data_IF_545490248277
#
_entry.id   IF_545490248277
#
_cell.length_a   1.000
_cell.length_b   1.000
_cell.length_c   1.000
_cell.angle_alpha   90.00
_cell.angle_beta   90.00
_cell.angle_gamma   90.00
#
_symmetry.space_group_name_H-M   'P 1'
#
loop_
_entity.id
_entity.type
_entity.pdbx_description
1 polymer ?
#
# COMPACT_ATOMS: atom_id res chain seq x y z
N UNK A 1 -18.74 -0.29 9.53
CA UNK A 1 -19.67 0.57 9.16
C UNK A 1 -18.72 1.17 7.59
N UNK A 2 -19.23 1.40 6.82
CA UNK A 2 -18.95 2.20 5.55
C UNK A 2 -19.48 3.69 5.46
N UNK A 3 -19.07 4.49 5.59
CA UNK A 3 -18.74 5.66 5.90
C UNK A 3 -17.57 7.36 4.91
N UNK A 4 -17.74 6.85 3.69
CA UNK A 4 -17.31 8.11 2.97
C UNK A 4 -17.27 9.00 3.13
N UNK A 5 -16.04 9.70 3.07
CA UNK A 5 -15.82 11.48 4.27
C UNK A 5 -15.46 11.88 4.85
N UNK A 6 -16.00 10.28 5.69
CA UNK A 6 -15.91 10.30 7.53
C UNK A 6 -14.06 9.56 7.82
N UNK A 7 -14.46 8.23 6.74
CA UNK A 7 -13.18 6.89 7.18
C UNK A 7 -12.22 7.12 5.79
N UNK A 8 -12.39 8.10 5.02
CA UNK A 8 -11.79 7.46 3.80
C UNK A 8 -10.38 8.39 4.25
N UNK A 9 -9.17 7.77 3.64
CA UNK A 9 -7.89 7.79 3.74
C UNK A 9 -7.49 9.48 3.39
N UNK A 10 -8.39 10.09 2.44
CA UNK A 10 -7.58 11.41 2.46
C UNK A 10 -8.42 12.54 3.78
N UNK A 11 -10.06 12.09 3.71
CA UNK A 11 -10.52 12.74 4.50
C UNK A 11 -9.37 12.72 6.22
N UNK A 12 -8.99 11.45 7.21
CA UNK A 12 -8.79 11.30 7.93
C UNK A 12 -7.38 11.73 8.21
N UNK A 13 -6.46 11.90 7.06
CA UNK A 13 -5.19 12.66 6.91
C UNK A 13 -5.42 13.76 6.70
N UNK A 14 -6.28 14.48 6.10
CA UNK A 14 -6.69 15.93 6.20
C UNK A 14 -7.06 16.50 7.86
N UNK A 15 -7.52 15.88 8.31
CA UNK A 15 -8.42 15.82 9.49
C UNK A 15 -7.02 15.62 10.48
N UNK A 16 -6.19 14.87 9.98
CA UNK A 16 -5.03 14.52 11.33
C UNK A 16 -5.36 13.64 12.38
N UNK A 17 -6.51 12.61 11.74
CA UNK A 17 -6.81 11.84 12.51
C UNK A 17 -6.48 10.75 13.04
N UNK A 18 -5.49 10.18 12.07
CA UNK A 18 -4.66 9.10 12.27
C UNK A 18 -3.42 9.46 12.49
N UNK A 19 -2.50 9.07 13.32
CA UNK A 19 -1.25 8.67 14.08
C UNK A 19 -0.27 8.14 12.90
N UNK A 20 -0.13 7.38 12.22
CA UNK A 20 0.25 6.00 11.35
C UNK A 20 -0.30 5.58 10.26
N UNK A 21 0.51 5.65 9.11
CA UNK A 21 -0.23 5.15 7.73
C UNK A 21 0.82 3.74 7.26
N UNK A 22 -0.02 2.27 6.32
CA UNK A 22 0.50 1.80 5.73
C UNK A 22 -0.37 2.19 4.23
N UNK A 23 0.79 2.15 3.42
CA UNK A 23 0.77 2.36 1.92
C UNK A 23 1.15 1.03 1.27
N UNK A 24 0.40 0.36 0.55
CA UNK A 24 0.43 -0.92 -0.32
C UNK A 24 0.08 -0.44 -1.66
N UNK A 25 1.45 -0.73 -2.97
CA UNK A 25 0.86 -0.53 -4.46
C UNK A 25 0.54 0.63 -4.50
N UNK A 26 0.89 1.50 -4.14
CA UNK A 26 0.25 3.33 -4.72
C UNK A 26 1.46 4.01 -3.89
N UNK A 27 1.33 5.55 -4.47
CA UNK A 27 1.97 6.95 -4.60
C UNK A 27 0.85 7.78 -3.84
N UNK A 28 0.46 7.96 -2.80
CA UNK A 28 -0.46 8.67 -2.09
C UNK A 28 0.27 10.44 -2.10
N UNK A 29 1.65 10.06 -1.75
CA UNK A 29 2.50 11.42 -1.82
C UNK A 29 2.34 11.79 -3.15
N UNK A 30 2.24 11.65 -4.36
CA UNK A 30 2.26 12.29 -5.43
C UNK A 30 0.50 12.35 -5.79
N UNK A 31 -0.19 11.64 -5.87
CA UNK A 31 -1.58 11.78 -5.96
C UNK A 31 -2.77 12.39 -4.82
N UNK A 32 -2.65 12.68 -3.43
CA UNK A 32 -2.97 13.18 -2.81
C UNK A 32 -3.15 14.96 -3.17
N UNK A 33 -4.47 15.63 -2.10
CA UNK A 33 -4.21 16.93 -2.20
C UNK A 33 -3.06 16.84 -1.11
N UNK A 34 -2.65 17.98 -1.50
CA UNK A 34 -1.41 18.54 -0.50
C UNK A 34 -1.67 18.86 0.77
N UNK A 35 -3.12 19.15 1.61
CA UNK A 35 -3.15 19.31 2.94
C UNK A 35 -2.70 17.57 3.37
N UNK A 36 -3.33 16.59 2.41
CA UNK A 36 -3.54 15.20 3.07
C UNK A 36 -1.95 14.64 3.08
N UNK A 37 -1.31 15.04 2.39
CA UNK A 37 -0.11 14.72 1.46
C UNK A 37 1.27 15.28 2.90
N UNK A 38 0.77 16.27 3.44
CA UNK A 38 1.39 17.48 4.55
C UNK A 38 1.54 16.98 5.96
N UNK A 39 0.50 15.96 5.88
CA UNK A 39 0.06 14.84 7.34
C UNK A 39 1.02 13.69 7.17
N UNK A 40 0.68 13.16 6.10
CA UNK A 40 1.34 11.92 5.82
C UNK A 40 2.77 12.01 5.80
N UNK A 41 3.36 13.30 5.40
CA UNK A 41 4.38 13.35 5.46
C UNK A 41 5.32 13.57 7.71
N UNK A 42 4.70 13.33 8.11
CA UNK A 42 4.88 13.68 9.71
C UNK A 42 4.51 12.00 10.35
N UNK A 43 4.12 12.00 10.00
CA UNK A 43 3.75 10.49 10.75
C UNK A 43 4.36 9.38 10.23
N UNK A 44 4.59 8.46 11.58
CA UNK A 44 5.10 7.20 10.69
C UNK A 44 4.43 6.81 9.50
N UNK A 45 5.16 6.27 8.64
CA UNK A 45 4.61 6.06 7.40
C UNK A 45 5.66 4.32 7.05
N UNK A 46 4.81 3.51 6.60
CA UNK A 46 5.47 2.16 6.13
C UNK A 46 4.84 2.21 4.98
N UNK A 47 5.89 1.67 3.56
CA UNK A 47 5.57 1.17 2.06
C UNK A 47 5.63 0.03 1.84
N UNK A 48 5.14 -0.54 1.29
CA UNK A 48 4.91 -1.70 0.35
C UNK A 48 5.11 -1.94 -1.02
N UNK A 49 5.77 -2.24 -1.37
CA UNK A 49 6.24 -1.51 -2.88
C UNK A 49 7.39 -2.22 -3.49
N UNK A 50 6.79 -2.64 -4.95
CA UNK A 50 8.36 -2.52 -6.10
C UNK A 50 9.13 -2.05 -6.79
N UNK A 51 8.47 -0.27 -6.55
CA UNK A 51 8.94 0.34 -6.85
C UNK A 51 9.35 1.99 -6.00
N UNK A 52 10.57 2.25 -6.87
CA UNK A 52 10.57 3.90 -6.06
C UNK A 52 9.61 4.60 -6.92
N UNK A 53 8.96 5.10 -6.09
CA UNK A 53 7.78 6.45 -5.49
C UNK A 53 7.85 7.50 -4.69
N UNK A 54 7.16 8.91 -4.76
CA UNK A 54 7.23 9.69 -4.18
C UNK A 54 6.73 9.35 -2.67
N UNK A 55 6.07 8.50 -2.54
CA UNK A 55 5.47 8.12 -0.98
C UNK A 55 6.77 7.14 -0.60
N UNK A 56 7.88 6.15 -1.09
CA UNK A 56 8.86 5.77 -0.81
C UNK A 56 9.41 6.31 -0.13
N UNK A 57 10.25 7.59 -0.86
CA UNK A 57 10.81 8.80 -0.98
C UNK A 57 10.47 9.30 0.85
N UNK A 58 9.73 9.69 1.11
CA UNK A 58 9.25 10.16 2.59
C UNK A 58 8.98 9.06 3.53
N UNK A 59 8.90 8.04 3.07
CA UNK A 59 8.92 6.61 4.33
C UNK A 59 9.74 6.57 4.85
N UNK A 60 9.03 6.03 6.18
CA UNK A 60 10.05 6.03 7.33
C UNK A 60 11.14 3.88 6.80
N UNK A 61 10.05 3.58 6.27
CA UNK A 61 10.31 2.36 6.40
C UNK A 61 9.41 2.13 4.96
N UNK A 62 10.47 1.21 4.48
CA UNK A 62 10.44 0.72 2.92
C UNK A 62 10.31 -1.04 2.52
N UNK A 63 9.58 -1.48 2.56
CA UNK A 63 10.12 -2.87 2.22
C UNK A 63 9.25 -3.21 0.97
N UNK A 64 10.46 -3.74 0.06
CA UNK A 64 10.47 -4.09 -1.43
C UNK A 64 9.52 -5.48 -1.42
N UNK A 65 8.58 -5.57 -2.32
CA UNK A 65 7.60 -6.82 -2.58
C UNK A 65 7.94 -6.82 -4.03
N UNK A 66 7.70 -8.38 -4.15
CA UNK A 66 7.55 -9.22 -5.81
C UNK A 66 6.37 -8.45 -6.33
N UNK A 67 6.28 -8.22 -7.69
CA UNK A 67 5.60 -7.28 -8.65
C UNK A 67 4.28 -8.67 -8.81
N UNK A 68 3.19 -8.13 -8.66
CA UNK A 68 1.99 -9.34 -9.02
C UNK A 68 1.43 -8.90 -10.82
N UNK A 69 1.87 -10.20 -11.18
CA UNK A 69 1.59 -10.50 -12.52
C UNK A 69 2.94 -10.19 -13.33
N UNK A 70 3.89 -10.70 -12.51
CA UNK A 70 5.23 -10.05 -13.59
C UNK A 70 6.19 -11.50 -12.29
N UNK A 71 6.01 -11.23 -11.35
CA UNK A 71 6.90 -11.84 -10.17
C UNK A 71 6.27 -13.19 -9.74
N UNK A 72 4.98 -12.04 -9.12
CA UNK A 72 4.28 -13.40 -8.35
C UNK A 72 2.66 -14.04 -9.01
N UNK A 73 2.34 -14.93 -8.74
CA UNK A 73 1.13 -14.96 -9.21
C UNK A 73 -0.36 -14.33 -7.85
N UNK A 74 -1.35 -13.99 -8.55
CA UNK A 74 -2.63 -13.52 -8.05
C UNK A 74 -3.48 -13.40 -8.74
N UNK A 75 -4.85 -12.92 -8.21
CA UNK A 75 -6.23 -12.66 -8.80
C UNK A 75 -6.52 -10.56 -8.84
N UNK A 76 -6.74 -10.57 -9.87
CA UNK A 76 -7.30 -9.06 -10.20
C UNK A 76 -8.26 -9.28 -10.84
N UNK A 77 -9.17 -8.19 -10.25
CA UNK A 77 -10.94 -8.02 -10.99
C UNK A 77 -10.70 -7.15 -11.57
N UNK A 78 -11.36 -7.06 -13.21
CA UNK A 78 -11.42 -6.04 -14.03
C UNK A 78 -12.60 -5.79 -13.55
N UNK A 79 -12.43 -3.87 -14.50
CA UNK A 79 -13.92 -3.59 -13.80
C UNK A 79 -15.23 -3.82 -14.12
N UNK A 80 -15.69 -4.76 -14.77
CA UNK A 80 -16.72 -5.80 -15.28
C UNK A 80 -16.95 -6.78 -13.55
N UNK A 81 -15.89 -6.74 -13.08
CA UNK A 81 -16.50 -7.60 -11.66
C UNK A 81 -15.76 -9.18 -12.08
N UNK A 82 -15.11 -9.27 -13.47
CA UNK A 82 -14.62 -10.94 -13.55
C UNK A 82 -13.35 -11.16 -13.41
N UNK A 83 -12.90 -12.15 -12.40
CA UNK A 83 -11.85 -12.20 -11.91
C UNK A 83 -11.00 -13.13 -13.15
N UNK A 84 -9.64 -12.56 -12.96
CA UNK A 84 -8.74 -12.99 -14.04
C UNK A 84 -7.03 -13.11 -13.29
N UNK A 85 -7.04 -14.77 -13.38
CA UNK A 85 -5.55 -14.98 -12.86
C UNK A 85 -4.36 -14.41 -13.29
N UNK A 86 -3.79 -13.47 -13.00
CA UNK A 86 -2.51 -13.02 -13.38
C UNK A 86 -1.51 -14.45 -12.71
N UNK A 87 -0.42 -14.72 -13.96
CA UNK A 87 0.72 -15.42 -14.10
C UNK A 87 1.80 -14.88 -14.08
N UNK A 88 2.73 -15.72 -13.02
CA UNK A 88 4.31 -15.59 -12.86
C UNK A 88 4.82 -15.33 -14.12
N UNK A 89 5.58 -14.94 -14.63
CA UNK A 89 6.40 -14.64 -15.83
C UNK A 89 7.97 -14.77 -15.57
N UNK A 90 8.83 -14.17 -14.40
CA UNK A 90 10.06 -14.45 -14.00
C UNK A 90 9.87 -14.90 -12.55
N UNK A 91 11.01 -15.23 -11.78
CA UNK A 91 11.19 -15.66 -10.47
C UNK A 91 11.82 -13.90 -9.69
N UNK A 92 11.34 -13.82 -8.60
CA UNK A 92 11.66 -12.87 -7.93
C UNK A 92 12.47 -13.05 -6.48
N UNK A 93 13.51 -12.38 -6.45
CA UNK A 93 14.37 -12.18 -5.17
C UNK A 93 13.30 -11.87 -3.71
N UNK A 94 12.21 -11.50 -3.90
CA UNK A 94 11.37 -10.72 -3.39
C UNK A 94 10.33 -11.20 -2.88
N UNK A 95 9.56 -11.31 -1.99
CA UNK A 95 8.48 -11.75 -1.35
C UNK A 95 7.02 -11.26 -1.73
N UNK A 96 5.96 -12.17 -2.33
CA UNK A 96 4.90 -11.22 -2.56
C UNK A 96 4.13 -10.47 -1.34
N UNK A 97 3.68 -9.92 -1.75
CA UNK A 97 2.85 -8.38 -0.90
C UNK A 97 1.77 -9.27 0.26
N UNK A 98 1.57 -10.63 -0.05
CA UNK A 98 0.61 -11.25 0.76
C UNK A 98 1.82 -11.83 1.59
N UNK A 99 2.70 -12.37 1.54
CA UNK A 99 3.53 -13.16 2.71
C UNK A 99 3.78 -12.01 3.09
N UNK A 100 4.16 -10.96 3.18
CA UNK A 100 4.99 -9.77 3.98
C UNK A 100 3.75 -9.25 4.51
N UNK A 101 2.55 -8.99 4.49
CA UNK A 101 1.34 -9.01 5.20
C UNK A 101 1.02 -9.99 6.48
N UNK A 102 1.18 -11.13 5.66
CA UNK A 102 0.70 -12.63 6.99
C UNK A 102 2.08 -12.24 7.87
N UNK A 103 3.40 -12.34 7.38
CA UNK A 103 4.11 -11.72 8.69
C UNK A 103 4.11 -10.60 9.67
N UNK A 104 3.28 -9.97 9.23
CA UNK A 104 3.09 -8.49 9.80
C UNK A 104 2.00 -8.67 10.80
N UNK A 105 1.04 -9.35 10.12
CA UNK A 105 -0.20 -10.02 11.06
C UNK A 105 0.34 -10.52 12.33
N UNK A 106 1.02 -11.75 11.95
CA UNK A 106 1.71 -12.52 13.15
C UNK A 106 2.37 -11.81 14.09
N UNK A 107 2.88 -10.86 13.80
CA UNK A 107 3.81 -9.76 14.96
C UNK A 107 2.76 -9.15 15.34
N UNK A 108 1.93 -8.64 15.08
CA UNK A 108 1.18 -7.49 15.77
C UNK A 108 0.51 -8.27 16.56
N UNK A 109 -0.05 -9.42 16.49
CA UNK A 109 -0.87 -10.39 17.29
C UNK A 109 -0.25 -10.76 18.33
N UNK A 110 1.40 -10.94 18.22
CA UNK A 110 1.62 -11.53 19.55
C UNK A 110 2.24 -9.85 20.19
#
# INVERSE_FOLDING_TARGET
IYNPGEYSAVDVLGRKECDSALIIASDPAAHFPAQSTEHLSKIPTIVIDPKLSMTTLMADVVIPSAIAGIECEGTAYRMDGVPIRMRKVVDSEFEPDSMILEKLIERVKN
#
